data_IF_343772274621
#
_entry.id   IF_343772274621
#
_cell.length_a   1.000
_cell.length_b   1.000
_cell.length_c   1.000
_cell.angle_alpha   90.00
_cell.angle_beta   90.00
_cell.angle_gamma   90.00
#
_symmetry.space_group_name_H-M   'P 1'
#
loop_
_entity.id
_entity.type
_entity.pdbx_description
1 polymer ?
#
# COMPACT_ATOMS: atom_id res chain seq x y z
N UNK A 1 16.19 7.84 -13.24
CA UNK A 1 16.75 6.86 -11.96
C UNK A 1 15.59 6.04 -11.60
N UNK A 2 15.98 4.65 -10.52
CA UNK A 2 15.00 3.54 -10.18
C UNK A 2 15.15 4.46 -8.17
N UNK A 3 14.05 4.73 -8.35
CA UNK A 3 13.51 4.51 -6.31
C UNK A 3 13.20 3.54 -5.86
N UNK A 4 13.37 2.43 -4.83
CA UNK A 4 13.30 1.03 -4.62
C UNK A 4 12.14 2.18 -3.26
N UNK A 5 10.89 1.11 -3.26
CA UNK A 5 9.69 2.03 -2.26
C UNK A 5 9.48 0.23 -1.45
N UNK A 6 10.31 -0.74 -1.69
CA UNK A 6 10.19 -1.80 -0.80
C UNK A 6 10.84 -2.22 0.37
N UNK A 7 10.26 -2.15 1.36
CA UNK A 7 11.01 -2.59 2.73
C UNK A 7 11.25 -3.80 2.81
N UNK A 8 13.18 -2.99 3.01
CA UNK A 8 13.92 -4.16 3.58
C UNK A 8 13.80 -5.56 4.70
N UNK A 9 12.78 -6.55 4.74
CA UNK A 9 12.86 -7.58 5.51
C UNK A 9 13.91 -7.88 6.14
N UNK A 10 14.55 -8.38 7.50
CA UNK A 10 15.24 -9.39 8.01
C UNK A 10 14.73 -10.18 8.15
N UNK A 11 15.67 -11.27 9.19
CA UNK A 11 15.30 -11.92 9.81
C UNK A 11 14.73 -11.75 10.99
N UNK A 12 15.09 -11.17 11.53
CA UNK A 12 14.29 -9.88 12.89
C UNK A 12 13.44 -9.91 12.62
N UNK A 13 13.04 -8.49 11.91
CA UNK A 13 11.55 -8.85 11.67
C UNK A 13 10.86 -9.66 10.99
N UNK A 14 11.24 -10.27 10.26
CA UNK A 14 10.12 -11.60 10.16
C UNK A 14 9.48 -12.04 11.47
N UNK A 15 10.55 -12.61 12.55
CA UNK A 15 10.20 -12.59 13.90
C UNK A 15 8.97 -12.05 14.36
N UNK A 16 9.33 -10.56 14.35
CA UNK A 16 9.08 -9.64 15.30
C UNK A 16 7.16 -9.85 14.71
N UNK A 17 7.10 -9.12 13.55
CA UNK A 17 6.16 -9.50 12.42
C UNK A 17 5.34 -10.45 12.89
N UNK A 18 6.41 -11.61 12.82
CA UNK A 18 5.01 -13.01 13.06
C UNK A 18 4.32 -12.91 14.57
N UNK A 19 5.13 -12.22 15.50
CA UNK A 19 5.10 -12.66 16.60
C UNK A 19 3.58 -10.81 17.57
N UNK A 20 3.43 -9.73 16.02
CA UNK A 20 2.54 -8.97 16.77
C UNK A 20 0.99 -9.18 15.97
N UNK A 21 1.36 -9.53 14.39
CA UNK A 21 0.49 -10.10 13.91
C UNK A 21 0.29 -11.20 12.99
N UNK A 22 -1.21 -12.23 13.54
CA UNK A 22 -1.23 -13.20 12.63
C UNK A 22 -1.35 -13.59 11.27
N UNK A 23 -1.67 -12.55 10.31
CA UNK A 23 -1.56 -12.30 9.17
C UNK A 23 -0.16 -12.36 8.50
N UNK A 24 0.62 -11.78 9.09
CA UNK A 24 1.90 -12.32 8.94
C UNK A 24 2.79 -12.78 8.32
N UNK A 25 2.04 -14.10 7.40
CA UNK A 25 2.32 -15.19 6.93
C UNK A 25 3.03 -14.85 5.46
N UNK A 26 3.25 -16.06 4.70
CA UNK A 26 4.08 -15.52 3.32
C UNK A 26 3.64 -14.74 2.58
N UNK A 27 2.37 -14.70 2.56
CA UNK A 27 1.48 -13.81 1.40
C UNK A 27 1.58 -11.74 1.58
N UNK A 28 2.19 -11.71 3.30
CA UNK A 28 1.50 -10.77 3.61
C UNK A 28 2.08 -9.90 4.21
N UNK A 29 3.88 -10.55 4.24
CA UNK A 29 4.89 -10.09 5.11
C UNK A 29 5.67 -9.30 4.32
N UNK A 30 6.34 -8.04 4.89
CA UNK A 30 6.82 -6.86 4.31
C UNK A 30 5.75 -6.21 3.23
N UNK A 31 6.71 -5.56 2.64
CA UNK A 31 5.89 -5.08 1.28
C UNK A 31 5.12 -5.90 0.33
N UNK A 32 3.47 -5.63 0.15
CA UNK A 32 3.20 -6.68 -0.90
C UNK A 32 1.73 -6.38 -1.26
N UNK A 33 1.47 -6.65 -2.38
CA UNK A 33 -0.03 -7.01 -2.84
C UNK A 33 -1.43 -7.75 -2.73
N UNK A 34 -2.36 -6.80 -2.08
CA UNK A 34 -3.35 -7.46 -1.51
C UNK A 34 -4.10 -8.11 -2.94
N UNK A 35 -3.87 -9.41 -3.08
CA UNK A 35 -4.46 -9.92 -4.50
C UNK A 35 -6.10 -10.41 -4.31
N UNK A 36 -6.13 -10.90 -3.17
CA UNK A 36 -7.44 -11.18 -2.32
C UNK A 36 -8.19 -12.02 -3.05
N UNK A 37 -9.26 -12.27 -3.55
CA UNK A 37 -9.29 -13.08 -4.28
C UNK A 37 -9.63 -13.25 -6.24
N UNK A 38 -8.63 -12.60 -6.32
CA UNK A 38 -8.41 -12.22 -7.91
C UNK A 38 -7.12 -12.40 -8.54
N UNK A 39 -6.83 -12.24 -9.85
CA UNK A 39 -5.43 -12.49 -10.10
C UNK A 39 -4.70 -10.80 -10.22
N UNK A 40 -3.51 -11.01 -10.39
CA UNK A 40 -2.39 -9.31 -10.13
C UNK A 40 -2.83 -9.77 -11.96
N UNK A 41 -3.81 -7.86 -12.34
CA UNK A 41 -3.98 -7.74 -13.37
C UNK A 41 -2.59 -7.10 -14.57
N UNK A 42 -1.63 -7.92 -15.27
CA UNK A 42 -0.41 -7.35 -15.84
C UNK A 42 -0.29 -6.19 -16.60
N UNK A 43 -1.83 -5.69 -16.76
CA UNK A 43 -1.70 -4.08 -17.38
C UNK A 43 -1.45 -3.37 -16.05
N UNK A 44 -1.19 -3.42 -15.10
CA UNK A 44 -1.22 -3.07 -13.58
C UNK A 44 0.38 -3.10 -13.53
N UNK A 45 1.30 -3.20 -14.40
CA UNK A 45 2.46 -3.81 -14.19
C UNK A 45 3.12 -2.18 -13.75
N UNK A 46 3.00 -1.19 -14.17
CA UNK A 46 3.37 -0.17 -14.62
C UNK A 46 2.36 1.14 -14.45
N UNK A 47 1.88 1.99 -13.44
CA UNK A 47 1.15 3.26 -13.30
C UNK A 47 1.47 4.61 -12.97
N UNK A 48 1.27 5.59 -13.23
CA UNK A 48 1.46 6.44 -12.83
C UNK A 48 1.57 6.46 -11.59
N UNK A 49 2.35 7.26 -11.20
CA UNK A 49 1.86 7.28 -9.82
C UNK A 49 1.34 8.61 -9.13
N UNK A 50 0.68 8.62 -8.10
CA UNK A 50 0.66 9.95 -7.53
C UNK A 50 0.47 9.96 -6.19
N UNK A 51 1.41 10.65 -5.41
CA UNK A 51 1.55 10.94 -4.20
C UNK A 51 0.99 11.89 -2.95
N UNK A 52 0.35 11.51 -2.17
CA UNK A 52 -0.15 12.82 -0.60
C UNK A 52 0.56 12.45 0.11
N UNK A 53 1.33 13.98 0.81
CA UNK A 53 1.18 13.79 2.13
C UNK A 53 0.67 14.21 2.77
N UNK A 54 0.55 12.95 4.00
CA UNK A 54 -0.68 13.13 4.83
C UNK A 54 -0.09 12.49 6.66
N UNK A 55 1.00 12.89 6.73
CA UNK A 55 1.86 13.03 8.02
C UNK A 55 1.16 13.43 9.55
N UNK A 56 0.89 13.38 10.10
CA UNK A 56 -0.01 13.67 11.71
C UNK A 56 -1.30 13.62 11.37
N UNK A 57 -1.83 13.00 10.58
CA UNK A 57 -3.68 12.84 10.24
C UNK A 57 -3.68 11.01 10.32
N UNK A 58 -4.90 10.97 11.62
CA UNK A 58 -4.72 9.62 11.57
C UNK A 58 -6.18 8.72 10.86
N UNK A 59 -7.45 9.77 10.62
CA UNK A 59 -8.03 9.58 9.59
C UNK A 59 -7.86 10.08 8.70
N UNK A 60 -7.66 9.66 7.33
CA UNK A 60 -7.25 10.84 5.92
C UNK A 60 -8.65 10.39 5.24
N UNK A 61 -9.51 11.91 5.47
CA UNK A 61 -10.59 12.17 4.60
C UNK A 61 -10.85 13.13 3.65
N UNK A 62 -9.97 13.62 3.13
CA UNK A 62 -9.48 14.84 2.39
C UNK A 62 -8.28 15.02 1.75
N UNK A 63 -8.44 14.71 0.01
CA UNK A 63 -6.95 14.93 -0.76
C UNK A 63 -7.76 15.60 -1.85
N UNK A 64 -6.59 16.29 -2.60
CA UNK A 64 -6.96 16.80 -3.71
C UNK A 64 -7.13 16.08 -4.57
N UNK A 65 -8.47 15.60 -4.83
CA UNK A 65 -8.80 14.75 -5.92
C UNK A 65 -8.79 14.65 -7.56
N UNK A 66 -8.26 15.82 -7.67
CA UNK A 66 -8.29 16.79 -9.19
C UNK A 66 -6.81 16.05 -9.80
N UNK A 67 -5.78 15.44 -8.85
CA UNK A 67 -4.49 15.04 -8.92
C UNK A 67 -4.75 13.95 -9.72
N UNK A 68 -6.11 12.87 -9.64
CA UNK A 68 -5.76 11.54 -9.92
C UNK A 68 -6.44 11.33 -11.00
N UNK A 69 -5.82 10.65 -11.97
CA UNK A 69 -6.62 9.97 -13.24
C UNK A 69 -7.06 8.55 -13.45
N UNK A 70 -7.79 8.40 -13.87
CA UNK A 70 -8.09 6.74 -14.18
C UNK A 70 -6.96 5.96 -14.16
N UNK A 71 -6.84 4.98 -13.32
CA UNK A 71 -5.84 4.13 -13.73
C UNK A 71 -4.84 4.46 -12.88
N UNK A 72 -4.56 5.55 -12.10
CA UNK A 72 -3.07 5.55 -11.25
C UNK A 72 -3.10 4.99 -10.35
N UNK A 73 -1.49 4.91 -9.42
CA UNK A 73 -1.16 3.98 -8.20
C UNK A 73 -1.35 5.46 -7.27
N UNK A 74 -2.04 5.57 -6.67
CA UNK A 74 -2.63 6.65 -5.88
C UNK A 74 -1.10 6.25 -4.45
N UNK A 75 -0.80 7.06 -3.78
CA UNK A 75 0.15 6.77 -2.67
C UNK A 75 -0.08 8.00 -1.23
N UNK A 76 -0.69 7.03 -0.30
CA UNK A 76 -0.45 7.78 0.78
C UNK A 76 0.66 7.40 1.68
N UNK A 77 1.77 8.65 1.94
CA UNK A 77 2.51 9.14 3.02
C UNK A 77 2.59 9.23 4.13
N UNK A 78 2.38 8.15 4.89
CA UNK A 78 2.00 9.06 6.56
C UNK A 78 3.09 8.83 7.78
N UNK A 79 4.02 8.62 7.13
CA UNK A 79 5.63 8.84 7.96
C UNK A 79 4.71 7.42 9.19
N UNK A 80 4.20 6.57 8.91
CA UNK A 80 3.93 6.38 10.02
C UNK A 80 5.34 4.85 10.19
N UNK A 81 5.56 4.18 9.32
CA UNK A 81 6.50 3.24 8.95
C UNK A 81 7.67 3.40 9.65
N UNK A 82 8.71 4.85 9.65
CA UNK A 82 9.50 5.48 9.91
C UNK A 82 9.43 5.47 11.42
N UNK A 83 8.26 6.29 11.92
CA UNK A 83 7.95 6.05 13.33
C UNK A 83 8.40 5.38 13.98
N UNK A 84 7.10 4.44 13.82
CA UNK A 84 6.52 3.04 14.58
C UNK A 84 7.28 1.77 14.64
N UNK A 85 8.07 1.54 13.26
CA UNK A 85 9.00 0.89 12.49
C UNK A 85 7.90 -0.73 12.26
N UNK A 86 8.26 -1.32 11.44
CA UNK A 86 7.49 -2.48 11.03
C UNK A 86 8.34 -3.54 11.90
N UNK A 87 7.20 -3.76 12.13
CA UNK A 87 7.20 -5.45 12.77
C UNK A 87 6.89 -4.98 14.49
N UNK A 88 6.45 -4.08 15.06
CA UNK A 88 6.12 -3.74 16.15
C UNK A 88 4.74 -3.48 16.56
N UNK A 89 4.35 -3.46 17.65
CA UNK A 89 2.93 -3.46 18.03
C UNK A 89 2.06 -2.56 17.64
N UNK A 90 2.96 -1.19 17.81
CA UNK A 90 2.19 -0.06 17.58
C UNK A 90 2.15 -0.02 16.25
N UNK A 91 3.05 -0.44 15.19
CA UNK A 91 2.79 -0.59 13.61
C UNK A 91 1.32 -1.34 13.62
N UNK A 92 1.31 -2.28 13.75
CA UNK A 92 0.12 -3.21 13.16
C UNK A 92 -1.47 -2.72 13.75
N UNK A 93 -1.18 -1.87 15.04
CA UNK A 93 -2.46 -1.85 15.78
C UNK A 93 -3.08 0.04 15.93
N UNK A 94 -2.16 0.59 15.68
CA UNK A 94 -2.30 2.42 15.59
C UNK A 94 -1.64 3.10 14.60
N UNK A 95 -1.46 2.66 13.16
CA UNK A 95 -1.53 2.88 12.34
C UNK A 95 -2.36 3.83 11.88
N UNK A 96 -2.15 5.28 10.89
CA UNK A 96 -3.47 6.03 9.98
C UNK A 96 -4.48 4.80 9.20
N UNK A 97 -5.52 5.50 8.72
CA UNK A 97 -6.21 4.93 8.46
C UNK A 97 -7.02 5.88 6.92
N UNK A 98 -7.36 4.94 5.97
CA UNK A 98 -8.29 6.35 4.95
C UNK A 98 -9.60 6.17 5.22
N UNK A 99 -10.85 7.08 5.57
CA UNK A 99 -11.77 6.92 5.22
C UNK A 99 -12.93 6.13 4.79
N UNK A 100 -13.89 5.71 4.72
CA UNK A 100 -14.72 5.02 3.84
C UNK A 100 -15.07 5.77 2.77
N UNK A 101 -15.64 7.22 3.45
CA UNK A 101 -15.27 7.65 1.81
C UNK A 101 -14.73 8.03 1.36
N UNK A 102 -13.52 8.28 1.63
CA UNK A 102 -12.37 8.80 1.08
C UNK A 102 -12.32 7.46 -0.12
N UNK A 103 -12.14 6.19 0.35
CA UNK A 103 -12.33 4.66 -0.60
C UNK A 103 -13.17 4.53 -1.78
N UNK A 104 -14.47 5.09 -1.40
CA UNK A 104 -15.14 5.14 -2.37
C UNK A 104 -14.94 6.35 -3.27
N UNK A 105 -14.48 7.33 -3.23
CA UNK A 105 -14.47 8.41 -4.01
C UNK A 105 -12.83 7.92 -5.03
N UNK A 106 -12.03 7.28 -4.53
CA UNK A 106 -10.78 6.57 -5.34
C UNK A 106 -11.46 5.31 -6.38
N UNK A 107 -12.09 4.71 -5.88
CA UNK A 107 -13.26 3.47 -6.99
C UNK A 107 -13.69 4.56 -7.53
N UNK A 108 -14.60 5.24 -7.56
CA UNK A 108 -15.02 6.39 -8.13
C UNK A 108 -14.45 6.87 -9.21
N UNK A 109 -13.02 7.16 -8.88
CA UNK A 109 -11.83 7.85 -9.79
C UNK A 109 -11.88 6.63 -10.73
N UNK A 110 -11.67 5.43 -10.58
CA UNK A 110 -11.14 4.42 -11.18
C UNK A 110 -9.67 4.15 -10.93
N UNK A 111 -9.36 4.32 -9.55
CA UNK A 111 -7.58 3.97 -9.03
C UNK A 111 -7.61 2.46 -9.41
N UNK A 112 -6.42 2.18 -9.72
CA UNK A 112 -5.74 0.90 -9.67
C UNK A 112 -5.25 0.49 -8.73
N UNK A 113 -4.33 1.30 -8.22
CA UNK A 113 -3.39 0.69 -6.57
C UNK A 113 -3.91 1.87 -5.59
N UNK A 114 -4.38 1.43 -4.78
CA UNK A 114 -3.72 2.31 -3.67
C UNK A 114 -2.61 1.80 -2.68
N UNK A 115 -1.70 2.76 -2.44
CA UNK A 115 -0.29 2.37 -1.74
C UNK A 115 -0.12 3.28 -0.56
N UNK A 116 0.37 2.35 0.73
CA UNK A 116 0.38 2.84 2.14
C UNK A 116 1.99 2.72 2.86
N UNK A 117 2.67 3.47 3.45
CA UNK A 117 3.59 3.11 4.38
C UNK A 117 2.87 2.53 5.51
N UNK A 118 1.87 1.59 5.65
CA UNK A 118 1.47 1.35 6.91
C UNK A 118 0.75 -0.14 6.39
N UNK A 119 0.11 -1.04 7.57
CA UNK A 119 0.09 -2.44 7.61
C UNK A 119 -1.21 -2.35 7.40
N UNK A 120 -2.35 -1.70 6.62
CA UNK A 120 -2.89 -1.49 6.06
C UNK A 120 -4.00 0.18 5.59
N UNK A 121 -4.96 0.27 4.68
CA UNK A 121 -5.74 1.44 4.34
C UNK A 121 -6.82 1.42 5.51
N UNK A 122 -7.26 0.66 6.48
CA UNK A 122 -8.02 0.36 6.87
C UNK A 122 -7.90 -0.21 8.22
N UNK A 123 -7.78 -0.71 9.41
CA UNK A 123 -7.64 -1.25 10.78
C UNK A 123 -8.59 -2.16 10.79
N UNK A 124 -8.20 -3.00 12.07
CA UNK A 124 -8.98 -4.10 12.96
C UNK A 124 -10.05 -4.81 12.31
N UNK A 125 -11.02 -5.24 12.15
CA UNK A 125 -12.35 -5.81 11.62
C UNK A 125 -12.16 -4.88 10.09
N UNK A 126 -12.50 -4.66 9.84
CA UNK A 126 -12.57 -3.37 8.93
C UNK A 126 -11.62 -3.49 7.32
N UNK A 127 -10.08 -4.12 7.62
CA UNK A 127 -9.17 -4.01 7.16
C UNK A 127 -9.75 -5.26 5.77
N UNK A 128 -9.68 -6.52 6.03
CA UNK A 128 -9.79 -7.39 4.84
C UNK A 128 -11.07 -7.02 4.35
N UNK A 129 -12.04 -7.11 4.45
CA UNK A 129 -13.41 -6.98 4.27
C UNK A 129 -13.17 -5.66 3.12
N UNK A 130 -12.28 -4.46 3.29
CA UNK A 130 -12.06 -3.46 2.67
C UNK A 130 -11.90 -3.52 1.61
N UNK A 131 -9.80 -4.39 1.56
CA UNK A 131 -9.59 -4.84 1.01
C UNK A 131 -10.16 -5.47 -0.13
N UNK A 132 -10.77 -6.28 0.35
CA UNK A 132 -11.71 -7.16 -1.11
C UNK A 132 -12.66 -6.55 -1.95
N UNK A 133 -13.39 -5.28 -0.71
CA UNK A 133 -14.80 -4.27 -1.50
C UNK A 133 -13.52 -3.54 -2.81
N UNK A 134 -12.29 -2.78 -2.50
CA UNK A 134 -11.16 -2.56 -3.64
C UNK A 134 -10.66 -3.53 -4.85
N UNK A 135 -10.71 -4.90 -4.41
CA UNK A 135 -10.67 -5.80 -5.51
C UNK A 135 -11.55 -6.06 -6.45
N UNK A 136 -13.01 -6.01 -5.74
CA UNK A 136 -14.08 -6.49 -6.34
C UNK A 136 -14.47 -5.15 -7.43
N UNK A 137 -14.04 -4.06 -7.09
CA UNK A 137 -13.95 -2.68 -7.92
C UNK A 137 -12.49 -2.73 -9.17
N UNK A 138 -11.97 -3.75 -8.92
CA UNK A 138 -10.42 -3.15 -9.48
C UNK A 138 -9.62 -2.55 -9.00
N UNK A 139 -9.40 -2.51 -7.98
CA UNK A 139 -8.77 -1.58 -7.19
C UNK A 139 -8.19 -2.28 -6.70
N UNK A 140 -6.65 -2.08 -5.95
CA UNK A 140 -5.78 -3.25 -5.50
C UNK A 140 -4.92 -2.77 -3.95
N UNK A 141 -4.54 -3.11 -3.14
CA UNK A 141 -3.77 -2.56 -2.06
C UNK A 141 -2.11 -2.96 -2.26
N UNK A 142 -1.19 -1.97 -1.76
CA UNK A 142 -0.26 -2.07 -1.66
C UNK A 142 0.39 -1.50 0.12
N UNK A 143 0.52 -2.59 0.56
CA UNK A 143 1.38 -2.26 2.06
C UNK A 143 2.57 -2.14 2.47
N UNK A 144 2.85 -1.56 3.88
CA UNK A 144 4.02 -1.34 3.61
C UNK A 144 5.14 -0.68 3.02
N UNK A 145 4.78 -0.02 2.15
CA UNK A 145 5.84 0.92 0.94
C UNK A 145 6.77 1.71 2.09
N UNK A 146 8.03 1.82 1.34
CA UNK A 146 9.35 2.55 2.40
C UNK A 146 9.53 3.62 1.50
N UNK A 147 10.51 4.39 2.42
CA UNK A 147 11.25 5.46 0.80
C UNK A 147 10.49 6.30 0.34
N UNK A 148 8.67 6.51 1.01
CA UNK A 148 7.68 7.64 0.05
C UNK A 148 8.41 9.09 0.11
N UNK A 149 9.20 9.41 1.11
CA UNK A 149 9.29 10.96 1.41
C UNK A 149 10.25 11.09 0.34
N UNK A 150 11.09 10.29 -0.50
CA UNK A 150 11.77 10.42 -1.83
C UNK A 150 11.14 11.11 -3.04
N UNK A 151 9.89 10.21 -2.98
CA UNK A 151 8.77 10.77 -4.02
C UNK A 151 8.49 12.35 -3.95
N UNK A 152 8.11 12.95 -3.03
CA UNK A 152 7.71 14.22 -2.35
C UNK A 152 8.25 15.19 -3.39
N UNK A 153 9.88 14.94 -3.92
CA UNK A 153 10.99 15.76 -4.48
C UNK A 153 10.23 15.51 -6.23
N UNK A 154 9.74 14.86 -6.53
CA UNK A 154 10.23 14.13 -7.72
C UNK A 154 8.32 15.07 -8.19
N UNK A 155 8.16 15.82 -9.99
CA UNK A 155 7.35 16.18 -10.64
C UNK A 155 6.54 14.80 -10.88
N UNK A 156 7.33 14.25 -11.50
CA UNK A 156 6.37 13.04 -12.19
C UNK A 156 7.06 11.82 -12.65
N UNK A 157 6.37 10.35 -11.51
CA UNK A 157 7.03 9.21 -11.83
C UNK A 157 6.11 7.84 -12.01
N UNK A 158 6.88 7.17 -12.59
CA UNK A 158 5.87 5.38 -13.14
C UNK A 158 6.74 4.83 -11.92
N UNK A 159 5.11 3.82 -11.41
CA UNK A 159 5.27 3.16 -10.22
C UNK A 159 5.20 1.67 -11.26
N UNK A 160 6.35 1.32 -10.99
CA UNK A 160 6.44 -0.62 -10.92
C UNK A 160 5.88 -1.86 -10.22
N UNK A 161 5.19 -2.82 -10.30
CA UNK A 161 4.40 -3.42 -9.09
C UNK A 161 4.85 -4.82 -9.97
N UNK A 162 5.38 -5.49 -8.99
CA UNK A 162 5.96 -6.54 -9.63
C UNK A 162 5.63 -7.98 -8.26
N UNK A 163 4.49 -8.26 -8.05
CA UNK A 163 3.85 -9.62 -6.90
C UNK A 163 4.15 -10.75 -7.54
N UNK A 164 4.64 -12.07 -6.60
CA UNK A 164 5.11 -12.64 -6.71
C UNK A 164 3.59 -13.51 -6.67
N UNK A 165 3.86 -14.42 -8.01
CA UNK A 165 2.93 -15.35 -8.82
C UNK A 165 2.76 -16.54 -7.84
N UNK A 166 2.02 -16.58 -6.22
CA UNK A 166 1.67 -17.74 -5.51
C UNK A 166 0.53 -17.70 -6.00
N UNK A 167 -0.42 -19.18 -5.88
CA UNK A 167 -1.42 -19.71 -5.83
C UNK A 167 -2.24 -19.35 -4.86
N UNK A 168 -3.51 -19.46 -4.58
CA UNK A 168 -4.07 -19.43 -3.20
C UNK A 168 -3.82 -18.57 -2.35
N UNK A 169 -3.80 -17.45 -2.43
CA UNK A 169 -3.36 -16.33 -1.19
C UNK A 169 -3.93 -15.21 -1.36
N UNK A 170 -4.48 -14.39 -0.49
CA UNK A 170 -4.54 -13.11 -0.19
C UNK A 170 -3.61 -12.00 -0.45
N UNK A 171 -2.36 -12.34 -0.29
CA UNK A 171 -1.48 -11.74 -0.14
C UNK A 171 -0.54 -11.70 -0.97
N UNK A 172 0.44 -11.05 -1.65
CA UNK A 172 1.71 -11.73 -2.84
C UNK A 172 2.95 -10.77 -2.48
N UNK A 173 3.87 -11.25 -1.72
CA UNK A 173 5.23 -10.71 -1.70
C UNK A 173 5.50 -10.15 -2.70
N UNK A 174 5.85 -8.66 -3.12
CA UNK A 174 5.86 -7.79 -3.54
C UNK A 174 7.00 -6.55 -3.98
N UNK A 175 8.07 -6.42 -5.21
CA UNK A 175 8.67 -5.70 -5.16
C UNK A 175 8.05 -4.52 -5.98
N UNK A 176 8.39 -3.34 -5.40
CA UNK A 176 7.91 -2.11 -6.00
C UNK A 176 9.07 -1.00 -6.16
N UNK A 177 9.00 -0.11 -7.38
CA UNK A 177 9.89 0.62 -7.33
C UNK A 177 9.64 1.69 -8.52
N UNK A 178 9.79 2.86 -7.96
CA UNK A 178 9.45 4.15 -8.68
C UNK A 178 10.56 4.21 -9.74
N UNK A 179 9.93 4.57 -10.99
CA UNK A 179 10.60 5.40 -12.11
C UNK A 179 10.64 6.47 -12.31
N UNK A 180 11.74 7.44 -11.57
CA UNK A 180 12.14 8.94 -11.97
C UNK A 180 12.18 9.26 -13.40
N UNK A 181 12.76 10.39 -13.69
CA UNK A 181 13.82 11.04 -14.69
C UNK A 181 14.89 10.91 -13.76
#
# INVERSE_FOLDING_TARGET
MFIDLTLEVTPKLTQDAKGNESKANFGHLGTHFDVMNKEFPLSYLERNGVIFDVRGIDEIEVIDLEKIRSGDFVIFYTGFLEKAGYGTKEYFQAHPQLSNNLIEKLLDKKVSIIGIDCAGIRRGKEHTPMDQYCADHNAFVVENLDNLESLLMQNEFTINTYPMKFSEMTGLPCRVVAKVD
#
